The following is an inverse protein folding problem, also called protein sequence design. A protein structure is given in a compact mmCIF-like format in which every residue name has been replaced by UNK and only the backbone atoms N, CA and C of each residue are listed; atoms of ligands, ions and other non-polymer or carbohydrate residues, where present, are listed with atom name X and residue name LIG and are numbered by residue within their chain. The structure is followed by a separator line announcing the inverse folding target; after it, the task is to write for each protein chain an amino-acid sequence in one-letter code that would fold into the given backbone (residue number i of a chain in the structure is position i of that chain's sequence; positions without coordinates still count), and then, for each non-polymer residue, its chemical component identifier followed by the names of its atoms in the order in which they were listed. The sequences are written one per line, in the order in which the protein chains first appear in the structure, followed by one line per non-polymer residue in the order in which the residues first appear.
data_IF_704062073698
#
_entry.id   IF_704062073698
#
_cell.length_a   1.000
_cell.length_b   1.000
_cell.length_c   1.000
_cell.angle_alpha   90.00
_cell.angle_beta   90.00
_cell.angle_gamma   90.00
#
_symmetry.space_group_name_H-M   'P 1'
#
loop_
_entity.id
_entity.type
_entity.pdbx_description
1 polymer ?
#
# COMPACT_ATOMS: atom_id res chain seq x y z
N UNK A 1 -19.60 27.63 37.65
CA UNK A 1 -20.40 27.05 36.03
C UNK A 1 -18.85 27.23 35.31
N UNK A 2 -18.21 28.01 35.30
CA UNK A 2 -16.98 28.32 34.12
C UNK A 2 -16.00 27.23 34.30
N UNK A 3 -15.85 26.64 35.83
CA UNK A 3 -15.00 25.59 35.45
C UNK A 3 -14.95 24.45 35.44
N UNK A 4 -16.31 23.81 35.10
CA UNK A 4 -16.96 23.21 34.36
C UNK A 4 -16.82 22.87 33.17
N UNK A 5 -17.21 24.06 32.26
CA UNK A 5 -16.81 24.45 31.21
C UNK A 5 -15.67 24.35 30.17
N UNK A 6 -14.61 24.65 31.59
CA UNK A 6 -13.01 24.55 30.99
C UNK A 6 -12.89 23.36 30.82
N UNK A 7 -12.84 22.50 31.88
CA UNK A 7 -12.56 21.14 32.11
C UNK A 7 -13.12 20.21 30.74
N UNK A 8 -14.19 20.96 30.19
CA UNK A 8 -15.52 19.97 29.28
C UNK A 8 -14.46 20.27 27.67
N UNK A 9 -13.68 21.83 27.73
CA UNK A 9 -13.34 21.97 26.58
C UNK A 9 -11.56 21.20 26.41
N UNK A 10 -10.78 21.16 27.33
CA UNK A 10 -9.53 20.94 27.58
C UNK A 10 -10.29 18.99 26.74
N UNK A 11 -10.83 18.15 27.43
CA UNK A 11 -11.44 16.70 27.61
C UNK A 11 -11.70 16.86 25.36
N UNK A 12 -12.43 17.60 24.96
CA UNK A 12 -12.53 17.56 23.34
C UNK A 12 -10.96 17.65 23.02
N UNK A 13 -10.33 18.74 23.31
CA UNK A 13 -9.21 19.02 22.69
C UNK A 13 -8.43 17.55 23.32
N UNK A 14 -8.34 16.74 24.00
CA UNK A 14 -7.51 15.62 23.84
C UNK A 14 -7.80 14.43 23.06
N UNK A 15 -9.33 14.64 22.25
CA UNK A 15 -9.77 13.84 21.82
C UNK A 15 -8.96 13.43 20.02
N UNK A 16 -8.05 14.00 19.82
CA UNK A 16 -7.57 14.60 18.49
C UNK A 16 -6.47 13.62 18.67
N UNK A 17 -6.24 12.52 18.81
CA UNK A 17 -5.29 11.24 18.31
C UNK A 17 -6.05 10.50 17.18
N UNK A 18 -5.89 11.08 15.97
CA UNK A 18 -5.98 10.25 14.62
C UNK A 18 -4.94 8.92 14.92
N UNK A 19 -6.14 7.66 15.13
CA UNK A 19 -5.35 6.25 14.72
C UNK A 19 -5.45 6.22 13.15
N UNK A 20 -3.58 6.53 13.60
CA UNK A 20 -3.00 5.96 11.36
C UNK A 20 -3.23 4.51 11.40
N UNK A 21 -3.13 4.06 10.77
CA UNK A 21 -3.37 2.68 10.34
C UNK A 21 -2.02 1.69 9.60
N UNK A 22 -1.38 0.97 10.12
CA UNK A 22 -0.08 0.56 8.99
C UNK A 22 -0.81 -0.58 7.36
N UNK A 23 -0.12 -0.87 6.76
CA UNK A 23 -0.66 -1.34 5.77
C UNK A 23 -0.46 -2.72 5.59
N UNK A 24 -1.11 -3.47 4.84
CA UNK A 24 -1.25 -4.79 4.51
C UNK A 24 -1.29 -5.45 3.58
N UNK A 25 -0.35 -5.65 2.45
CA UNK A 25 -0.31 -5.77 0.95
C UNK A 25 -0.68 -7.51 0.62
N UNK A 26 -1.55 -7.86 0.05
CA UNK A 26 -1.52 -9.12 -0.59
C UNK A 26 -0.88 -8.76 -2.00
N UNK A 27 0.32 -9.18 -2.42
CA UNK A 27 0.47 -8.55 -3.70
C UNK A 27 -0.14 -10.14 -4.74
N UNK A 28 -0.08 -9.80 -5.87
CA UNK A 28 -0.88 -11.26 -6.97
C UNK A 28 0.08 -11.08 -8.24
N UNK A 29 1.02 -11.72 -8.54
CA UNK A 29 1.51 -11.23 -9.90
C UNK A 29 1.03 -13.11 -11.20
N UNK A 30 -0.23 -12.33 -11.92
CA UNK A 30 -0.11 -12.68 -13.18
C UNK A 30 0.50 -13.00 -14.19
N UNK A 31 1.27 -13.66 -14.76
CA UNK A 31 2.18 -13.50 -15.90
C UNK A 31 1.73 -14.48 -17.17
N UNK A 32 0.44 -15.02 -16.85
CA UNK A 32 0.02 -16.22 -18.04
C UNK A 32 0.13 -16.31 -19.65
N UNK A 33 0.50 -14.63 -19.95
CA UNK A 33 0.32 -14.40 -21.54
C UNK A 33 1.76 -14.59 -21.57
N UNK A 34 2.82 -14.38 -20.84
CA UNK A 34 4.15 -14.24 -20.95
C UNK A 34 5.06 -15.58 -21.03
N UNK A 35 5.35 -15.77 -22.88
CA UNK A 35 5.99 -16.87 -22.68
C UNK A 35 7.41 -16.91 -22.86
N UNK A 36 7.70 -17.50 -21.75
CA UNK A 36 9.18 -17.30 -20.93
C UNK A 36 9.48 -18.84 -19.93
N UNK A 37 11.06 -18.85 -20.49
CA UNK A 37 10.75 -20.34 -19.72
C UNK A 37 10.74 -20.65 -18.36
N UNK A 38 11.44 -19.32 -17.75
CA UNK A 38 11.47 -18.81 -16.52
C UNK A 38 10.58 -18.08 -16.15
N UNK A 39 10.07 -19.45 -15.29
CA UNK A 39 8.87 -18.84 -13.88
C UNK A 39 8.92 -18.58 -12.90
N UNK A 40 10.05 -18.87 -12.62
CA UNK A 40 10.20 -18.33 -10.95
C UNK A 40 10.19 -17.24 -10.60
N UNK A 41 10.33 -16.09 -11.80
CA UNK A 41 10.97 -14.49 -11.46
C UNK A 41 9.18 -13.92 -10.69
N UNK A 42 8.21 -14.75 -11.46
CA UNK A 42 7.26 -14.06 -10.69
C UNK A 42 6.63 -14.43 -9.58
N UNK A 43 6.82 -15.52 -9.27
CA UNK A 43 6.91 -15.95 -7.96
C UNK A 43 7.28 -15.40 -6.84
N UNK A 44 9.44 -14.88 -7.25
CA UNK A 44 10.19 -14.15 -6.37
C UNK A 44 9.32 -12.65 -6.61
N UNK A 45 9.12 -11.80 -7.87
CA UNK A 45 8.42 -10.64 -7.59
C UNK A 45 7.12 -10.55 -6.56
N UNK A 46 6.07 -11.74 -6.50
CA UNK A 46 5.04 -11.74 -5.66
C UNK A 46 5.57 -11.46 -4.40
N UNK A 47 6.75 -12.37 -3.99
CA UNK A 47 7.38 -12.60 -2.38
C UNK A 47 7.98 -10.84 -2.22
N UNK A 48 9.01 -10.65 -2.88
CA UNK A 48 9.60 -9.47 -2.86
C UNK A 48 9.11 -7.87 -2.85
N UNK A 49 8.06 -7.85 -3.74
CA UNK A 49 6.91 -6.87 -3.27
C UNK A 49 6.19 -6.93 -2.55
N UNK A 50 5.43 -8.06 -1.74
CA UNK A 50 4.92 -8.20 -0.97
C UNK A 50 6.11 -7.82 0.63
N UNK A 51 6.86 -8.12 0.74
CA UNK A 51 7.77 -7.73 1.47
C UNK A 51 8.34 -6.45 1.72
N UNK A 52 8.55 -6.30 0.62
CA UNK A 52 8.84 -4.17 0.19
C UNK A 52 7.54 -3.48 0.81
N UNK A 53 6.60 -3.93 0.43
CA UNK A 53 5.66 -3.11 1.08
C UNK A 53 5.13 -3.64 2.59
N UNK A 54 5.27 -4.83 3.08
CA UNK A 54 4.80 -5.42 4.78
C UNK A 54 6.22 -4.82 5.50
N UNK A 55 6.86 -4.94 5.33
CA UNK A 55 7.97 -4.96 6.43
C UNK A 55 8.85 -3.30 6.40
N UNK A 56 8.33 -2.47 5.54
CA UNK A 56 8.97 -1.08 5.68
C UNK A 56 7.49 -0.47 6.63
N UNK A 57 7.77 0.37 7.59
CA UNK A 57 7.46 1.91 8.06
C UNK A 57 7.18 2.64 7.16
N UNK A 58 5.60 2.99 6.73
CA UNK A 58 5.15 3.83 5.96
C UNK A 58 4.91 5.08 6.77
N UNK A 59 4.60 4.94 7.99
CA UNK A 59 4.00 6.02 9.00
C UNK A 59 4.75 5.87 10.19
N UNK A 60 4.98 7.24 10.99
CA UNK A 60 5.49 7.23 12.48
C UNK A 60 4.91 6.53 13.60
N UNK A 61 3.63 5.55 13.30
CA UNK A 61 3.20 5.27 14.29
C UNK A 61 3.27 3.61 14.95
N UNK A 62 2.30 3.36 16.17
CA UNK A 62 2.55 1.56 16.08
C UNK A 62 1.64 1.20 16.30
N UNK A 63 1.64 0.13 15.91
CA UNK A 63 -0.16 -0.95 15.51
C UNK A 63 -0.01 -2.14 16.13
N UNK A 64 -1.28 -2.26 16.13
CA UNK A 64 -1.72 -3.91 16.30
C UNK A 64 -2.05 -4.58 14.86
N UNK A 65 -1.50 -5.82 14.73
CA UNK A 65 -2.31 -6.54 13.30
C UNK A 65 -3.25 -5.84 13.19
N UNK A 66 -4.46 -6.66 13.59
CA UNK A 66 -5.58 -6.40 13.92
C UNK A 66 -6.35 -5.01 13.06
N UNK A 67 -5.57 -3.82 13.52
CA UNK A 67 -5.59 -2.31 13.03
C UNK A 67 -5.36 -2.11 11.75
N UNK A 68 -4.92 -2.92 10.61
CA UNK A 68 -4.53 -2.87 9.23
C UNK A 68 -4.74 -2.53 8.36
N UNK A 69 -4.87 -1.78 7.59
CA UNK A 69 -5.44 -1.59 6.32
C UNK A 69 -5.15 -2.66 5.29
N UNK A 70 -6.30 -3.40 5.03
CA UNK A 70 -6.10 -4.45 4.16
C UNK A 70 -5.81 -3.88 2.42
N UNK A 71 -4.59 -3.98 1.77
CA UNK A 71 -4.88 -3.68 0.80
C UNK A 71 -4.44 -4.96 0.03
N UNK A 72 -4.42 -5.14 -1.71
CA UNK A 72 -4.33 -6.16 -2.62
C UNK A 72 -3.44 -5.06 -3.81
N UNK A 73 -2.62 -6.02 -4.21
CA UNK A 73 -1.55 -5.07 -5.79
C UNK A 73 -1.90 -6.65 -6.55
N UNK A 74 -3.14 -6.17 -7.45
CA UNK A 74 -3.16 -7.37 -8.70
C UNK A 74 -2.12 -7.07 -9.74
N UNK A 75 -0.93 -7.20 -10.01
CA UNK A 75 -0.25 -7.36 -11.44
C UNK A 75 -0.45 -8.59 -12.22
N UNK A 76 -1.11 -8.06 -13.44
CA UNK A 76 -0.95 -8.75 -14.50
C UNK A 76 0.02 -8.05 -15.60
N UNK A 77 1.27 -8.93 -16.24
CA UNK A 77 2.46 -8.96 -16.92
C UNK A 77 1.59 -8.75 -18.06
N UNK A 78 1.58 -8.14 -19.10
CA UNK A 78 0.99 -8.05 -20.38
C UNK A 78 2.57 -8.15 -21.44
N UNK A 79 3.62 -7.71 -20.89
CA UNK A 79 5.02 -8.24 -21.72
C UNK A 79 5.76 -7.75 -21.29
N UNK A 80 7.55 -8.65 -21.84
CA UNK A 80 8.83 -8.79 -21.02
C UNK A 80 9.15 -8.08 -22.65
N UNK A 81 9.63 -6.55 -22.56
CA UNK A 81 10.55 -6.31 -24.03
C UNK A 81 11.85 -7.25 -23.82
N UNK A 82 12.53 -7.30 -22.90
CA UNK A 82 13.90 -7.93 -22.58
C UNK A 82 14.07 -8.15 -21.10
N UNK A 83 14.95 -9.10 -20.92
CA UNK A 83 14.88 -9.89 -19.69
C UNK A 83 15.29 -9.05 -18.66
N UNK A 84 14.46 -8.92 -17.54
CA UNK A 84 14.38 -8.40 -16.06
C UNK A 84 13.48 -6.54 -16.68
N UNK A 85 12.98 -6.65 -17.69
CA UNK A 85 12.26 -5.43 -18.46
C UNK A 85 10.43 -6.19 -18.37
N UNK A 86 9.99 -5.76 -17.69
CA UNK A 86 8.09 -5.88 -17.28
C UNK A 86 7.92 -4.47 -18.14
N UNK A 87 6.33 -4.97 -18.62
CA UNK A 87 5.01 -4.02 -18.91
C UNK A 87 3.84 -4.42 -18.18
N UNK A 88 3.30 -4.04 -17.27
CA UNK A 88 2.03 -4.84 -16.99
C UNK A 88 0.55 -3.57 -16.63
N UNK A 89 -0.09 -4.03 -16.31
CA UNK A 89 -1.23 -3.68 -15.65
C UNK A 89 -1.81 -3.98 -14.03
N UNK A 90 -1.72 -3.01 -13.45
CA UNK A 90 -1.85 -2.89 -12.11
C UNK A 90 -3.38 -2.71 -11.24
N UNK A 91 -3.68 -3.67 -10.54
CA UNK A 91 -5.19 -3.10 -9.76
C UNK A 91 -4.74 -2.60 -8.37
N UNK A 92 -4.88 -1.96 -7.96
CA UNK A 92 -4.56 -1.44 -6.40
C UNK A 92 -6.47 -1.65 -5.59
N UNK A 93 -6.18 -2.48 -4.95
CA UNK A 93 -7.57 -2.22 -3.92
C UNK A 93 -7.14 -2.04 -2.31
N UNK A 94 -7.64 -0.79 -1.96
CA UNK A 94 -7.39 -0.96 -0.29
C UNK A 94 -8.60 -0.51 0.74
N UNK A 95 -8.69 -1.63 1.56
CA UNK A 95 -9.99 -1.65 2.10
C UNK A 95 -9.65 -1.44 4.12
N UNK A 96 -10.83 -1.03 4.44
CA UNK A 96 -10.44 -0.64 6.02
C UNK A 96 -11.10 -1.72 6.69
N UNK A 97 -11.09 -2.57 7.73
CA UNK A 97 -11.81 -3.64 8.49
C UNK A 97 -12.96 -2.75 9.67
N UNK A 98 -14.06 -2.26 9.33
CA UNK A 98 -15.21 -2.11 10.45
C UNK A 98 -14.40 -2.49 12.10
N UNK A 99 -14.62 -1.56 12.97
CA UNK A 99 -14.14 -2.19 14.44
C UNK A 99 -15.75 -3.46 14.70
N UNK A 100 -15.31 -4.16 15.36
CA UNK A 100 -16.08 -5.25 16.26
C UNK A 100 -16.60 -5.76 14.76
N UNK A 101 -16.61 -5.90 13.57
CA UNK A 101 -17.28 -6.56 12.83
C UNK A 101 -16.38 -7.56 11.38
N UNK A 102 -17.09 -7.91 10.71
CA UNK A 102 -16.75 -8.89 9.37
C UNK A 102 -16.86 -7.95 8.35
N UNK A 103 -16.89 -7.05 8.65
CA UNK A 103 -17.49 -5.81 6.87
C UNK A 103 -16.33 -5.03 7.27
N UNK A 104 -15.59 -5.24 5.80
CA UNK A 104 -14.70 -3.92 5.58
C UNK A 104 -15.24 -3.08 4.12
N UNK A 105 -14.67 -1.92 4.50
CA UNK A 105 -15.59 -0.56 3.74
C UNK A 105 -13.99 -0.16 2.87
N UNK A 106 -14.22 0.04 1.56
CA UNK A 106 -13.49 0.10 0.53
C UNK A 106 -13.17 1.75 1.02
N UNK A 107 -11.37 1.63 0.71
CA UNK A 107 -10.94 3.08 0.70
C UNK A 107 -10.55 3.62 -0.69
N UNK A 108 -10.38 2.89 -1.58
CA UNK A 108 -9.85 3.06 -2.80
C UNK A 108 -9.58 1.71 -3.87
N UNK A 109 -9.75 1.88 -5.28
CA UNK A 109 -9.78 0.84 -5.87
C UNK A 109 -9.72 1.53 -7.48
N UNK A 110 -8.49 1.56 -7.41
CA UNK A 110 -7.63 2.28 -9.05
C UNK A 110 -7.04 1.20 -9.73
N UNK A 111 -7.13 1.23 -11.13
CA UNK A 111 -6.63 0.34 -12.21
C UNK A 111 -5.33 1.60 -12.88
N UNK A 112 -4.06 0.98 -12.59
CA UNK A 112 -3.42 1.81 -13.32
C UNK A 112 -2.53 0.60 -14.82
N UNK A 113 -2.75 1.42 -15.87
CA UNK A 113 -2.38 0.72 -17.18
C UNK A 113 -1.31 0.58 -17.88
N UNK A 114 -0.58 1.54 -17.73
CA UNK A 114 0.57 2.25 -17.86
C UNK A 114 2.09 1.50 -16.76
N UNK A 115 1.94 0.72 -16.23
CA UNK A 115 2.92 0.20 -15.19
C UNK A 115 4.21 -0.65 -16.43
N UNK A 116 5.09 0.42 -16.36
CA UNK A 116 6.68 -0.29 -16.72
C UNK A 116 7.63 -0.39 -15.93
N UNK A 117 8.17 -1.61 -15.67
CA UNK A 117 9.51 -1.53 -14.64
C UNK A 117 10.30 -2.72 -15.07
N UNK A 118 11.76 -2.56 -13.99
CA UNK A 118 13.10 -3.61 -14.10
C UNK A 118 13.03 -3.90 -12.74
N UNK A 119 12.68 -5.58 -13.09
CA UNK A 119 13.19 -6.57 -11.55
C UNK A 119 14.25 -7.55 -12.07
N UNK A 120 15.19 -7.51 -11.12
CA UNK A 120 15.95 -8.84 -11.50
C UNK A 120 15.88 -9.68 -10.08
N UNK A 121 15.56 -10.81 -10.21
CA UNK A 121 15.85 -11.63 -9.17
C UNK A 121 16.52 -11.47 -8.15
N UNK A 122 16.32 -11.72 -6.72
CA UNK A 122 17.25 -11.39 -5.59
C UNK A 122 18.20 -10.29 -5.66
N UNK A 123 18.22 -8.96 -6.36
CA UNK A 123 18.11 -8.15 -5.95
C UNK A 123 17.65 -7.27 -5.11
N UNK A 124 18.20 -6.08 -3.86
CA UNK A 124 17.31 -5.54 -3.18
C UNK A 124 16.82 -4.30 -3.95
N UNK A 125 15.35 -4.54 -3.33
CA UNK A 125 14.43 -3.27 -3.56
C UNK A 125 14.72 -2.36 -2.41
N UNK A 126 15.72 -1.33 -3.31
CA UNK A 126 16.30 0.15 -2.55
C UNK A 126 14.88 1.11 -3.02
N UNK A 127 14.70 1.61 -1.65
CA UNK A 127 13.96 3.10 -1.51
C UNK A 127 13.86 3.67 -0.91
N UNK A 128 13.93 5.23 -1.03
CA UNK A 128 14.80 6.48 -0.62
C UNK A 128 13.46 7.22 -0.79
N UNK A 129 12.78 7.95 0.55
CA UNK A 129 11.58 9.23 0.47
C UNK A 129 11.97 10.26 -0.13
N UNK A 130 13.23 10.50 0.06
CA UNK A 130 13.80 11.98 -0.46
C UNK A 130 14.19 11.94 -1.70
N UNK A 131 14.31 10.68 -2.67
CA UNK A 131 15.35 10.61 -4.04
C UNK A 131 14.51 9.37 -4.68
N UNK A 132 14.42 9.50 -5.84
CA UNK A 132 13.80 8.23 -7.04
C UNK A 132 15.09 7.36 -6.83
N UNK A 133 14.85 6.16 -6.89
CA UNK A 133 16.07 5.36 -7.18
C UNK A 133 15.38 4.28 -8.42
N UNK A 134 14.38 3.75 -8.26
CA UNK A 134 13.96 2.92 -9.29
C UNK A 134 12.78 3.49 -9.54
N UNK A 135 11.68 3.04 -11.08
CA UNK A 135 10.46 2.99 -11.39
C UNK A 135 9.75 2.14 -10.49
N UNK A 136 10.16 1.01 -10.12
CA UNK A 136 9.64 -0.05 -9.68
C UNK A 136 9.22 0.74 -7.73
N UNK A 137 10.30 0.77 -7.03
CA UNK A 137 10.14 1.40 -5.95
C UNK A 137 9.64 2.22 -5.66
N UNK A 138 9.69 3.14 -6.26
CA UNK A 138 9.08 4.49 -6.28
C UNK A 138 7.14 4.58 -6.59
N UNK A 139 7.09 3.70 -7.10
CA UNK A 139 5.54 3.17 -7.84
C UNK A 139 5.09 2.64 -6.43
N UNK A 140 5.49 1.63 -6.13
CA UNK A 140 5.25 0.39 -5.02
C UNK A 140 4.85 1.47 -3.74
N UNK A 141 6.23 2.45 -3.36
CA UNK A 141 5.80 3.53 -2.61
C UNK A 141 5.30 4.73 -2.56
N UNK A 142 4.58 5.03 -3.66
CA UNK A 142 3.79 6.27 -4.46
C UNK A 142 2.07 5.49 -3.59
N UNK A 143 2.18 4.53 -4.30
CA UNK A 143 0.64 3.89 -3.77
C UNK A 143 0.46 3.40 -2.43
N UNK A 144 1.71 2.97 -1.86
CA UNK A 144 1.61 2.91 -0.29
C UNK A 144 1.06 4.19 0.27
N UNK A 145 2.19 5.35 -0.19
CA UNK A 145 1.22 6.77 0.53
C UNK A 145 -0.20 6.95 0.11
N UNK A 146 -0.84 6.94 -1.36
CA UNK A 146 -1.72 7.13 -2.23
C UNK A 146 -2.50 6.02 -0.86
N UNK A 147 -2.88 5.15 -1.01
CA UNK A 147 -3.58 4.29 0.49
C UNK A 147 -3.81 5.33 1.44
N UNK A 148 -2.60 5.41 1.88
CA UNK A 148 -2.29 6.12 3.46
C UNK A 148 -3.14 7.60 3.43
N UNK A 149 -3.12 8.16 2.05
CA UNK A 149 -3.69 9.58 2.16
C UNK A 149 -5.30 9.23 2.08
N UNK A 150 -5.79 8.27 1.35
CA UNK A 150 -7.21 8.15 1.12
C UNK A 150 -7.74 7.50 2.38
N UNK A 151 -7.15 6.47 3.33
CA UNK A 151 -7.01 6.72 4.88
C UNK A 151 -7.57 7.87 5.79
N UNK A 152 -6.37 8.56 5.83
CA UNK A 152 -6.67 9.99 6.39
C UNK A 152 -7.62 11.18 5.89
N UNK A 153 -7.78 11.07 4.70
CA UNK A 153 -8.88 11.79 4.05
C UNK A 153 -10.06 11.44 4.59
N UNK A 154 -10.52 9.76 4.67
CA UNK A 154 -11.60 9.43 5.22
C UNK A 154 -12.15 9.72 6.57
N UNK A 155 -11.10 10.10 6.84
CA UNK A 155 -11.40 11.07 8.81
C UNK A 155 -11.49 12.29 8.57
N UNK A 156 -11.55 12.93 7.88
CA UNK A 156 -11.25 14.70 7.65
C UNK A 156 -12.85 15.03 7.12
N UNK A 157 -12.76 16.48 7.62
CA UNK A 157 -14.39 16.70 7.76
C UNK A 157 -15.28 16.67 6.52
N UNK A 158 -14.51 16.63 5.27
CA UNK A 158 -15.34 16.34 3.71
C UNK A 158 -15.02 15.00 3.34
N UNK A 159 -14.51 13.72 4.15
CA UNK A 159 -14.31 12.74 3.24
C UNK A 159 -13.19 12.58 2.19
#
# INVERSE_FOLDING_TARGET
MLMRSLVLCVVILLAHSAIAQELFFKVTVNADQIQTTDRAVFKDMERAFANFLNTRKWTSDSYKNHEKINCSLFLNISKMPSIGNFVANAQITAARPIYNSNYESVLMNFADRDWEFEYIESLPLEFNDNSYITNLTSMLGFYAYVVLAADYDSFGELG
#
